data_IF_106532730984
#
_entry.id   IF_106532730984
#
_cell.length_a   1.000
_cell.length_b   1.000
_cell.length_c   1.000
_cell.angle_alpha   90.00
_cell.angle_beta   90.00
_cell.angle_gamma   90.00
#
_symmetry.space_group_name_H-M   'P 1'
#
loop_
_entity.id
_entity.type
_entity.pdbx_description
1 polymer ?
#
# COMPACT_ATOMS: atom_id res chain seq x y z
N UNK A 1 5.23 -4.78 -11.03
CA UNK A 1 4.19 -4.62 -10.76
C UNK A 1 3.00 -5.34 -11.67
N UNK A 2 3.75 -6.27 -12.55
CA UNK A 2 2.57 -7.25 -13.33
C UNK A 2 2.82 -8.23 -12.75
N UNK A 3 3.75 -9.22 -11.85
CA UNK A 3 3.38 -10.01 -10.89
C UNK A 3 2.26 -9.66 -9.75
N UNK A 4 2.68 -8.72 -9.07
CA UNK A 4 2.12 -8.36 -7.94
C UNK A 4 0.97 -7.94 -8.00
N UNK A 5 0.07 -7.81 -9.39
CA UNK A 5 -1.02 -7.97 -10.10
C UNK A 5 -1.64 -8.98 -10.32
N UNK A 6 -1.30 -9.84 -11.14
CA UNK A 6 -1.13 -11.11 -11.01
C UNK A 6 -1.89 -12.09 -10.01
N UNK A 7 -1.16 -11.81 -8.95
CA UNK A 7 -1.08 -12.43 -7.55
C UNK A 7 -2.28 -11.85 -6.51
N UNK A 8 -2.88 -10.95 -7.06
CA UNK A 8 -3.66 -10.00 -6.29
C UNK A 8 -2.94 -9.14 -5.36
N UNK A 9 -1.87 -9.17 -5.63
CA UNK A 9 -1.43 -8.26 -4.18
C UNK A 9 -1.75 -7.04 -3.95
N UNK A 10 -1.80 -6.11 -5.43
CA UNK A 10 -2.04 -4.75 -5.62
C UNK A 10 -3.13 -4.69 -6.49
N UNK A 11 -3.81 -3.63 -6.51
CA UNK A 11 -5.31 -3.12 -7.09
C UNK A 11 -4.32 -2.28 -8.48
N UNK A 12 -4.64 -2.15 -9.91
CA UNK A 12 -4.39 -1.64 -10.39
C UNK A 12 -5.79 -0.67 -10.96
N UNK A 13 -5.50 1.17 -11.27
CA UNK A 13 -6.48 1.64 -11.97
C UNK A 13 -5.51 2.53 -12.65
N UNK A 14 -6.39 2.67 -13.42
CA UNK A 14 -5.78 3.41 -14.81
C UNK A 14 -6.37 5.24 -14.87
N UNK A 15 -5.51 6.32 -15.19
CA UNK A 15 -5.90 7.46 -15.08
C UNK A 15 -5.33 8.24 -16.07
N UNK A 16 -5.97 8.40 -16.97
CA UNK A 16 -5.36 9.49 -18.44
C UNK A 16 -3.82 8.47 -18.80
N UNK A 17 -3.22 9.77 -18.59
CA UNK A 17 -1.54 8.55 -18.96
C UNK A 17 -1.13 7.90 -17.76
N UNK A 18 -1.70 8.06 -16.72
CA UNK A 18 -0.80 7.20 -15.90
C UNK A 18 -1.56 5.96 -15.39
N UNK A 19 -0.65 4.82 -14.82
CA UNK A 19 -1.18 3.62 -13.73
C UNK A 19 -0.62 3.78 -12.82
N UNK A 20 -1.79 3.64 -11.28
CA UNK A 20 -1.62 3.75 -10.49
C UNK A 20 -1.77 2.72 -9.69
N UNK A 21 -1.17 2.44 -8.59
CA UNK A 21 -1.38 0.86 -7.71
C UNK A 21 -1.79 1.46 -6.51
N UNK A 22 -2.39 0.59 -5.72
CA UNK A 22 -2.50 0.35 -4.32
C UNK A 22 -2.59 -1.36 -4.05
N UNK A 23 -2.10 -1.10 -2.49
CA UNK A 23 -2.02 -2.06 -2.01
C UNK A 23 -3.71 -2.77 -1.40
N UNK A 24 -3.73 -3.98 -1.95
CA UNK A 24 -5.08 -4.63 -1.77
C UNK A 24 -4.75 -5.53 -0.60
N UNK A 25 -5.11 -4.45 0.24
CA UNK A 25 -5.90 -4.97 1.77
C UNK A 25 -6.52 -6.02 1.88
N UNK A 26 -7.42 -6.62 0.83
CA UNK A 26 -8.28 -7.68 1.12
C UNK A 26 -7.78 -8.69 0.47
N UNK A 27 -6.27 -9.09 0.42
CA UNK A 27 -5.48 -10.10 0.28
C UNK A 27 -5.21 -10.81 1.57
N UNK A 28 -5.53 -12.32 1.77
CA UNK A 28 -5.40 -12.95 3.04
C UNK A 28 -3.73 -12.68 3.59
N UNK A 29 -2.99 -12.85 2.33
CA UNK A 29 -1.30 -12.68 2.43
C UNK A 29 -0.78 -11.45 3.21
N UNK A 30 -1.56 -10.43 2.79
CA UNK A 30 -0.98 -9.14 3.11
C UNK A 30 -0.59 -9.44 4.77
N UNK A 31 -1.72 -9.61 5.23
CA UNK A 31 -1.64 -9.42 6.99
C UNK A 31 -0.56 -10.27 7.14
N UNK A 32 -0.01 -11.56 6.29
CA UNK A 32 1.10 -12.33 6.68
C UNK A 32 2.47 -11.87 6.81
N UNK A 33 2.38 -10.28 5.35
CA UNK A 33 3.75 -10.05 4.87
C UNK A 33 3.61 -8.38 5.74
N UNK A 34 2.69 -7.84 6.32
CA UNK A 34 2.24 -6.65 6.85
C UNK A 34 3.64 -6.68 7.84
N UNK A 35 4.11 -7.94 8.82
CA UNK A 35 4.64 -7.55 9.95
C UNK A 35 6.09 -7.95 9.41
N UNK A 36 6.58 -7.94 7.66
CA UNK A 36 7.99 -8.23 7.15
C UNK A 36 8.31 -6.98 6.47
N UNK A 37 7.19 -6.22 6.72
CA UNK A 37 7.73 -4.62 5.72
C UNK A 37 8.45 -4.02 6.15
N UNK A 38 9.76 -3.23 5.38
CA UNK A 38 10.40 -2.72 5.79
C UNK A 38 9.92 -1.70 6.89
N UNK A 39 10.10 -1.14 8.26
CA UNK A 39 9.61 -0.01 8.56
C UNK A 39 10.90 1.01 8.90
N UNK A 40 10.49 1.95 7.81
CA UNK A 40 11.47 3.15 7.53
C UNK A 40 11.11 4.26 9.03
N UNK A 41 12.31 4.73 9.54
CA UNK A 41 11.95 5.02 11.48
C UNK A 41 11.25 6.73 10.55
N UNK A 42 11.71 7.32 9.74
CA UNK A 42 11.15 8.31 8.99
C UNK A 42 9.79 8.36 8.53
N UNK A 43 9.53 7.48 7.95
CA UNK A 43 8.08 7.40 7.82
C UNK A 43 6.81 7.05 8.68
N UNK A 44 7.23 6.44 10.07
CA UNK A 44 7.32 6.57 11.01
C UNK A 44 6.49 8.13 12.14
N UNK A 45 7.94 8.62 11.91
CA UNK A 45 7.60 10.34 12.30
C UNK A 45 6.70 10.68 11.81
N UNK A 46 6.85 10.92 10.13
CA UNK A 46 5.81 11.86 9.07
C UNK A 46 4.79 11.13 9.42
N UNK A 47 4.05 10.10 9.56
CA UNK A 47 2.85 9.19 10.07
C UNK A 47 1.93 9.85 11.13
N UNK A 48 3.13 10.10 12.42
CA UNK A 48 2.86 10.23 13.96
C UNK A 48 2.70 12.11 14.18
N UNK A 49 2.90 12.51 12.92
CA UNK A 49 3.30 13.86 12.74
C UNK A 49 2.01 14.17 12.00
N UNK A 50 1.50 13.05 11.11
CA UNK A 50 -0.06 13.64 10.40
C UNK A 50 -1.38 13.95 11.57
N UNK A 51 -2.17 15.15 10.76
CA UNK A 51 -2.82 15.42 11.42
C UNK A 51 -4.12 14.45 10.57
N UNK A 52 -4.68 13.61 11.40
CA UNK A 52 -5.34 12.56 10.47
C UNK A 52 -6.41 13.35 9.86
N UNK A 53 -7.19 13.17 8.83
CA UNK A 53 -8.59 14.02 8.38
C UNK A 53 -9.74 14.42 9.25
N UNK A 54 -10.25 15.15 9.30
CA UNK A 54 -11.46 15.30 9.87
C UNK A 54 -12.37 14.38 9.40
N UNK A 55 -13.35 12.83 9.84
CA UNK A 55 -14.00 12.48 8.83
C UNK A 55 -15.13 13.21 9.02
#
# INVERSE_FOLDING_TARGET
MRRLRQTGFVNERRGGQWIYYSLNLENPLINLLSPTFPKVKEDEEKLARAKGCPT
#
